data_IF_363132461062
#
_entry.id   IF_363132461062
#
_cell.length_a   1.000
_cell.length_b   1.000
_cell.length_c   1.000
_cell.angle_alpha   90.00
_cell.angle_beta   90.00
_cell.angle_gamma   90.00
#
_symmetry.space_group_name_H-M   'P 1'
#
loop_
_entity.id
_entity.type
_entity.pdbx_description
1 polymer ?
#
# COMPACT_ATOMS: atom_id res chain seq x y z
N UNK A 1 -0.40 11.83 1.81
CA UNK A 1 -1.33 12.08 3.14
C UNK A 1 -0.30 11.58 4.12
N UNK A 2 0.76 12.15 4.77
CA UNK A 2 1.34 11.74 5.88
C UNK A 2 0.26 11.94 7.07
N UNK A 3 0.33 10.67 8.00
CA UNK A 3 -0.26 10.77 9.37
C UNK A 3 0.59 11.14 9.71
N UNK A 4 0.68 12.06 10.48
CA UNK A 4 1.84 13.13 11.04
C UNK A 4 2.32 12.41 12.14
N UNK A 5 1.98 11.70 13.09
CA UNK A 5 2.31 10.88 14.29
C UNK A 5 3.08 9.59 14.59
N UNK A 6 2.91 9.25 13.34
CA UNK A 6 2.80 7.69 13.19
C UNK A 6 4.51 7.19 12.54
N UNK A 7 5.06 6.43 13.98
CA UNK A 7 6.65 5.92 13.45
C UNK A 7 6.49 5.06 12.65
N UNK A 8 6.69 5.14 10.91
CA UNK A 8 6.05 3.84 9.93
C UNK A 8 7.77 3.78 9.20
N UNK A 9 7.75 2.19 9.20
CA UNK A 9 8.78 1.79 8.19
C UNK A 9 7.97 1.25 7.01
N UNK A 10 8.86 1.50 6.17
CA UNK A 10 8.64 0.60 4.36
C UNK A 10 9.52 -0.58 4.02
N UNK A 11 8.96 -1.04 3.43
CA UNK A 11 9.81 -2.22 2.91
C UNK A 11 11.24 -2.09 2.07
N UNK A 12 11.97 -1.48 2.60
CA UNK A 12 13.25 -0.48 2.49
C UNK A 12 13.94 -1.00 3.54
N UNK A 13 13.54 -0.91 4.93
CA UNK A 13 13.51 -0.77 6.65
C UNK A 13 13.78 -2.46 6.52
N UNK A 14 15.23 -2.84 7.27
CA UNK A 14 15.27 -4.09 7.87
C UNK A 14 14.49 -4.46 9.43
N UNK A 15 13.86 -6.12 9.95
CA UNK A 15 13.51 -6.28 10.52
C UNK A 15 14.52 -5.45 12.06
N UNK A 16 16.11 -6.02 11.80
CA UNK A 16 16.58 -5.01 12.98
C UNK A 16 16.60 -3.80 13.00
N UNK A 17 16.70 -2.98 11.50
CA UNK A 17 16.41 -1.41 12.08
C UNK A 17 14.99 -1.43 12.49
N UNK A 18 14.05 -1.40 12.27
CA UNK A 18 12.75 -1.44 12.84
C UNK A 18 12.68 -1.94 14.31
N UNK A 19 13.31 -2.84 14.92
CA UNK A 19 13.35 -3.15 16.34
C UNK A 19 13.97 -2.12 16.50
N UNK A 20 15.81 -1.57 16.07
CA UNK A 20 16.48 -0.58 16.55
C UNK A 20 15.79 0.57 17.38
N UNK A 21 15.51 1.09 15.80
CA UNK A 21 14.88 2.37 15.35
C UNK A 21 13.28 2.77 16.08
N UNK A 22 12.66 1.80 15.91
CA UNK A 22 11.48 1.43 16.73
C UNK A 22 11.43 1.41 17.88
N UNK A 23 12.46 1.34 18.73
CA UNK A 23 13.01 1.14 20.14
C UNK A 23 11.94 0.34 20.81
N UNK A 24 11.50 -1.49 19.72
CA UNK A 24 10.68 -1.81 20.01
C UNK A 24 11.55 -2.86 21.30
N UNK A 25 12.75 -3.11 21.17
CA UNK A 25 13.47 -4.14 22.03
C UNK A 25 15.00 -4.35 21.76
N UNK A 26 15.82 -5.51 21.92
CA UNK A 26 16.81 -5.76 21.31
C UNK A 26 17.07 -6.21 20.15
N UNK A 27 17.18 -5.70 18.95
CA UNK A 27 17.23 -5.94 17.32
C UNK A 27 18.58 -7.46 17.35
N UNK A 28 19.57 -7.41 18.37
CA UNK A 28 20.64 -8.52 18.15
C UNK A 28 20.14 -9.76 18.53
N UNK A 29 19.11 -9.93 19.04
CA UNK A 29 18.39 -10.94 19.62
C UNK A 29 17.86 -11.72 18.19
N UNK A 30 17.39 -11.29 17.15
CA UNK A 30 17.20 -11.79 15.86
C UNK A 30 18.29 -12.49 15.30
N UNK A 31 17.96 -14.09 14.47
CA UNK A 31 19.24 -14.31 13.94
C UNK A 31 19.41 -13.44 12.79
N UNK A 32 20.85 -14.25 12.44
CA UNK A 32 21.45 -13.26 11.28
C UNK A 32 20.43 -12.89 10.07
N UNK A 33 19.72 -13.97 9.30
CA UNK A 33 19.27 -14.52 8.25
C UNK A 33 17.80 -13.31 8.34
N UNK A 34 17.41 -13.28 9.48
CA UNK A 34 15.95 -12.88 10.14
C UNK A 34 15.67 -11.19 10.19
N UNK A 35 17.29 -11.01 10.50
CA UNK A 35 17.58 -9.24 10.59
C UNK A 35 17.34 -8.70 9.28
N UNK A 36 17.53 -9.71 8.22
CA UNK A 36 17.31 -8.91 6.58
C UNK A 36 15.86 -9.13 6.23
N UNK A 37 15.12 -9.10 6.76
CA UNK A 37 13.79 -9.37 6.82
C UNK A 37 13.11 -8.27 6.29
N UNK A 38 12.19 -7.83 5.46
CA UNK A 38 11.91 -6.40 5.36
C UNK A 38 10.29 -6.49 4.84
N UNK A 39 9.21 -6.19 6.20
CA UNK A 39 7.78 -6.30 6.12
C UNK A 39 7.39 -4.71 4.90
N UNK A 40 6.52 -5.02 4.02
CA UNK A 40 6.05 -3.76 3.29
C UNK A 40 5.70 -2.34 4.21
N UNK A 41 4.78 -2.95 5.23
CA UNK A 41 4.75 -1.57 6.05
C UNK A 41 4.31 -2.11 7.43
N UNK A 42 5.05 -1.45 8.86
CA UNK A 42 5.09 -1.80 10.03
C UNK A 42 5.07 -0.43 10.43
N UNK A 43 3.78 -0.07 11.47
CA UNK A 43 3.33 1.00 11.77
C UNK A 43 4.02 0.76 13.51
N UNK A 44 5.11 1.37 14.37
CA UNK A 44 5.19 0.52 15.22
C UNK A 44 4.71 1.86 16.67
N UNK A 45 3.97 2.74 16.04
CA UNK A 45 2.87 3.25 17.80
C UNK A 45 1.66 2.61 17.19
N UNK A 46 1.15 2.04 16.22
CA UNK A 46 -0.10 1.19 16.04
C UNK A 46 0.08 0.13 16.58
N UNK A 47 1.59 -0.61 16.52
CA UNK A 47 2.06 -1.84 16.77
C UNK A 47 1.45 -2.61 15.41
N UNK A 48 1.26 -2.63 14.43
CA UNK A 48 0.90 -2.66 13.18
C UNK A 48 1.86 -3.48 11.84
N UNK A 49 1.60 -4.43 11.41
CA UNK A 49 2.14 -4.89 10.36
C UNK A 49 0.91 -5.14 9.43
N UNK A 50 1.54 -4.94 7.93
CA UNK A 50 0.80 -5.22 6.67
C UNK A 50 2.03 -5.59 5.66
N UNK A 51 1.61 -6.58 5.34
CA UNK A 51 2.06 -7.20 3.84
C UNK A 51 0.82 -6.85 2.80
N UNK A 52 1.93 -6.47 1.66
CA UNK A 52 0.74 -5.82 0.16
C UNK A 52 0.98 -6.75 -0.39
N UNK A 53 -0.14 -7.61 -1.02
CA UNK A 53 -0.70 -8.15 -2.40
C UNK A 53 -1.49 -8.00 -3.64
N UNK A 54 -1.29 -8.52 -4.47
CA UNK A 54 -2.05 -8.58 -5.55
C UNK A 54 -3.48 -9.15 -4.84
N UNK A 55 -4.90 -8.84 -5.39
CA UNK A 55 -6.32 -9.63 -4.93
C UNK A 55 -6.44 -10.77 -5.89
N UNK A 56 -5.49 -11.97 -5.13
CA UNK A 56 -5.64 -13.49 -5.89
C UNK A 56 -5.39 -14.29 -4.54
N UNK A 57 -6.06 -15.09 -4.81
CA UNK A 57 -5.65 -16.33 -3.46
C UNK A 57 -4.08 -17.00 -3.08
N UNK A 58 -3.49 -16.96 -4.25
CA UNK A 58 -2.33 -17.69 -4.48
C UNK A 58 -1.24 -16.03 -3.52
N UNK A 59 -1.52 -15.05 -4.22
CA UNK A 59 -0.85 -14.04 -3.29
C UNK A 59 -1.39 -13.38 -2.19
N UNK A 60 -2.71 -13.87 -1.91
CA UNK A 60 -3.11 -13.92 -0.02
C UNK A 60 -2.54 -14.98 0.88
N UNK A 61 -2.50 -16.16 0.35
CA UNK A 61 -1.49 -17.08 0.92
C UNK A 61 -0.44 -16.95 1.48
N UNK A 62 0.35 -16.21 -0.31
CA UNK A 62 1.97 -16.03 0.43
C UNK A 62 1.80 -14.97 1.09
N UNK A 63 1.33 -13.99 1.27
CA UNK A 63 1.14 -13.13 2.45
C UNK A 63 0.68 -13.20 3.29
N UNK A 64 -0.16 -14.25 3.81
CA UNK A 64 -0.50 -14.85 4.94
C UNK A 64 0.60 -15.12 5.76
N UNK A 65 1.81 -16.18 4.87
CA UNK A 65 2.81 -16.69 5.55
C UNK A 65 3.94 -15.86 5.70
N UNK A 66 4.02 -14.61 5.09
CA UNK A 66 5.26 -13.48 5.40
C UNK A 66 5.06 -12.82 6.32
N UNK A 67 3.56 -12.39 6.46
CA UNK A 67 2.95 -11.76 7.51
C UNK A 67 3.50 -12.20 9.14
N UNK A 68 2.81 -13.87 9.07
CA UNK A 68 3.06 -14.60 9.97
C UNK A 68 4.58 -14.83 10.91
N UNK A 69 5.10 -14.83 9.22
CA UNK A 69 6.62 -14.81 9.87
C UNK A 69 7.12 -13.54 10.28
N UNK A 70 7.28 -12.66 9.75
CA UNK A 70 7.66 -11.66 10.36
C UNK A 70 6.78 -11.19 11.79
N UNK A 71 5.70 -11.11 11.96
CA UNK A 71 5.21 -10.85 13.17
C UNK A 71 5.79 -12.27 14.39
N UNK A 72 5.99 -13.68 13.85
CA UNK A 72 6.86 -14.14 15.32
C UNK A 72 8.01 -13.85 15.52
N UNK A 73 8.72 -13.67 14.62
CA UNK A 73 10.24 -13.03 13.98
C UNK A 73 10.16 -11.81 15.62
N UNK A 74 9.25 -10.41 15.00
CA UNK A 74 9.59 -9.51 16.19
C UNK A 74 9.12 -9.87 17.48
N UNK A 75 7.97 -10.50 17.45
CA UNK A 75 7.67 -11.22 18.90
C UNK A 75 8.36 -11.91 19.73
N UNK A 76 9.20 -12.58 19.43
CA UNK A 76 10.58 -13.00 20.15
C UNK A 76 11.37 -12.29 20.95
N UNK A 77 11.66 -11.02 20.25
CA UNK A 77 12.58 -9.71 20.52
C UNK A 77 12.18 -8.70 20.91
N UNK A 78 10.86 -7.98 20.78
CA UNK A 78 10.46 -6.91 22.02
C UNK A 78 10.35 -7.15 23.01
N UNK A 79 9.39 -5.95 23.61
CA UNK A 79 9.05 -6.02 24.77
C UNK A 79 8.06 -6.33 25.36
N UNK A 80 7.28 -7.16 26.13
CA UNK A 80 6.25 -7.76 26.20
C UNK A 80 4.77 -6.53 25.78
N UNK A 81 5.11 -5.21 26.42
CA UNK A 81 4.32 -4.20 26.03
C UNK A 81 3.97 -3.96 24.63
N UNK A 82 4.76 -4.62 23.68
CA UNK A 82 5.18 -4.36 22.34
C UNK A 82 5.21 -5.21 21.37
N UNK A 83 4.23 -6.08 21.81
CA UNK A 83 4.27 -7.09 20.54
C UNK A 83 2.82 -6.71 19.46
N UNK A 84 3.27 -6.34 18.38
CA UNK A 84 2.66 -6.75 17.32
C UNK A 84 2.00 -7.30 16.54
N UNK A 85 0.89 -7.00 15.88
CA UNK A 85 -0.16 -8.07 15.20
C UNK A 85 -0.37 -7.89 13.66
N UNK A 86 -1.35 -8.27 13.04
CA UNK A 86 -1.46 -7.81 11.98
C UNK A 86 -2.44 -6.49 11.98
N UNK A 87 -2.28 -5.61 11.04
CA UNK A 87 -3.18 -4.66 10.65
C UNK A 87 -4.52 -5.28 10.35
N UNK A 88 -5.22 -4.20 10.61
CA UNK A 88 -6.80 -4.42 10.16
C UNK A 88 -7.10 -2.90 9.83
N UNK A 89 -8.47 -2.75 9.11
CA UNK A 89 -9.32 -2.11 8.60
C UNK A 89 -8.24 -0.99 7.72
N UNK A 90 -7.25 -1.59 6.84
CA UNK A 90 -6.63 -0.79 6.26
C UNK A 90 -7.52 -0.82 5.15
N UNK A 91 -8.37 -0.16 4.01
CA UNK A 91 -9.18 -0.17 3.01
C UNK A 91 -9.16 1.31 2.49
N UNK A 92 -9.46 1.60 1.06
CA UNK A 92 -9.50 3.00 0.32
C UNK A 92 -9.07 2.52 -0.93
N UNK A 93 -9.63 3.22 -1.89
CA UNK A 93 -9.28 3.87 -3.21
C UNK A 93 -8.50 4.97 -3.39
N UNK A 94 -8.06 5.17 -4.87
CA UNK A 94 -7.25 5.93 -5.55
C UNK A 94 -7.53 6.41 -6.98
N UNK A 95 -8.11 7.19 -7.31
CA UNK A 95 -8.44 7.08 -8.75
C UNK A 95 -7.77 8.05 -9.49
N UNK A 96 -7.18 7.71 -10.86
CA UNK A 96 -6.38 8.62 -11.69
C UNK A 96 -6.87 8.83 -13.21
N UNK A 97 -7.62 10.10 -13.63
CA UNK A 97 -8.20 10.41 -14.41
C UNK A 97 -7.04 11.02 -15.26
N UNK A 98 -7.31 10.63 -17.02
CA UNK A 98 -6.57 11.66 -17.64
C UNK A 98 -7.45 12.42 -18.84
N UNK A 99 -6.90 13.83 -18.94
CA UNK A 99 -7.31 14.74 -19.52
C UNK A 99 -8.22 14.42 -21.01
N UNK A 100 -9.32 15.03 -21.49
CA UNK A 100 -9.64 14.83 -22.34
C UNK A 100 -11.04 13.47 -22.49
N UNK A 101 -11.40 13.25 -21.25
CA UNK A 101 -12.23 11.71 -20.71
C UNK A 101 -11.27 10.89 -20.78
N UNK A 102 -9.78 10.52 -21.06
CA UNK A 102 -8.95 9.26 -21.50
C UNK A 102 -9.10 8.36 -20.31
N UNK A 103 -8.58 6.94 -20.12
CA UNK A 103 -9.29 6.09 -19.42
C UNK A 103 -8.98 6.45 -17.72
N UNK A 104 -10.22 6.09 -16.83
CA UNK A 104 -10.11 5.79 -15.33
C UNK A 104 -9.85 5.21 -14.90
N UNK A 105 -8.33 5.25 -13.77
CA UNK A 105 -7.76 4.39 -13.57
C UNK A 105 -8.00 4.18 -11.70
N UNK A 106 -8.29 2.93 -11.64
CA UNK A 106 -8.50 2.85 -9.55
C UNK A 106 -7.60 1.76 -9.45
N UNK A 107 -6.79 2.29 -8.51
CA UNK A 107 -6.34 1.32 -7.31
C UNK A 107 -6.87 1.31 -6.18
N UNK A 108 -7.70 -0.23 -6.14
CA UNK A 108 -8.32 -0.60 -4.45
C UNK A 108 -7.22 -1.47 -3.77
N UNK A 109 -7.77 -0.87 -2.43
CA UNK A 109 -7.02 -1.82 -1.86
C UNK A 109 -8.12 -2.02 -0.53
N UNK A 110 -7.48 -3.27 0.32
CA UNK A 110 -8.71 -3.98 1.39
C UNK A 110 -7.48 -4.89 2.17
N UNK A 111 -7.62 -5.07 3.80
CA UNK A 111 -7.03 -5.75 4.18
C UNK A 111 -8.50 -7.17 5.04
N UNK A 112 -8.40 -7.90 4.21
CA UNK A 112 -9.65 -8.95 4.37
C UNK A 112 -8.92 -9.57 5.70
N UNK A 113 -8.27 -9.71 5.98
CA UNK A 113 -7.51 -10.37 6.93
C UNK A 113 -5.96 -10.26 7.87
N UNK A 114 -5.86 -10.10 8.98
CA UNK A 114 -4.63 -9.51 9.40
C UNK A 114 -4.04 -9.30 9.33
N UNK A 115 -2.54 -8.54 8.98
CA UNK A 115 -1.22 -7.89 8.26
C UNK A 115 -1.63 -8.52 6.73
N UNK A 116 -2.84 -8.47 6.15
CA UNK A 116 -2.64 -8.64 4.82
C UNK A 116 -3.86 -7.88 4.15
N UNK A 117 -2.86 -6.73 3.48
CA UNK A 117 -3.32 -6.13 2.44
C UNK A 117 -3.15 -6.71 0.81
N UNK A 118 -4.81 -6.66 0.62
CA UNK A 118 -4.85 -7.08 -1.19
C UNK A 118 -5.48 -5.62 -1.45
N UNK A 119 -4.53 -5.60 -2.81
CA UNK A 119 -4.83 -4.53 -3.79
C UNK A 119 -4.95 -5.24 -5.45
N UNK A 120 -5.63 -3.96 -6.06
CA UNK A 120 -6.13 -4.24 -7.42
C UNK A 120 -6.11 -3.35 -8.38
N UNK A 121 -5.28 -3.11 -9.48
CA UNK A 121 -5.78 -2.15 -10.46
C UNK A 121 -6.58 -2.54 -11.21
N UNK A 122 -7.51 -1.60 -11.44
CA UNK A 122 -8.63 -1.30 -12.52
C UNK A 122 -8.87 -0.40 -13.39
N UNK A 123 -9.69 -0.18 -14.42
CA UNK A 123 -9.89 0.88 -15.38
C UNK A 123 -11.10 0.85 -15.55
N UNK A 124 -11.50 1.88 -16.09
CA UNK A 124 -12.93 2.11 -17.10
C UNK A 124 -12.63 2.89 -18.28
N UNK A 125 -13.01 2.33 -19.25
CA UNK A 125 -12.78 2.82 -20.56
C UNK A 125 -13.29 4.55 -20.84
N UNK A 126 -12.43 5.01 -21.63
CA UNK A 126 -13.25 6.38 -21.78
C UNK A 126 -14.59 6.60 -22.44
N UNK A 127 -15.07 7.41 -21.80
CA UNK A 127 -16.32 7.94 -22.30
C UNK A 127 -16.16 9.36 -22.46
N UNK A 128 -16.43 9.51 -23.40
CA UNK A 128 -16.45 11.34 -23.92
C UNK A 128 -18.01 11.88 -23.30
N UNK A 129 -17.62 12.98 -22.72
CA UNK A 129 -18.40 14.04 -22.30
C UNK A 129 -19.42 13.43 -20.78
N UNK A 130 -18.86 12.35 -20.09
CA UNK A 130 -19.42 11.49 -19.18
C UNK A 130 -18.84 12.17 -17.97
N UNK A 131 -19.98 12.67 -17.30
CA UNK A 131 -19.63 13.28 -15.64
C UNK A 131 -18.81 12.39 -14.78
N UNK A 132 -17.55 12.66 -14.02
CA UNK A 132 -16.49 11.74 -12.84
C UNK A 132 -18.00 10.79 -12.72
N UNK A 133 -19.14 11.16 -11.74
CA UNK A 133 -20.23 10.31 -11.24
C UNK A 133 -20.41 9.23 -12.11
N UNK A 134 -20.82 9.32 -13.82
CA UNK A 134 -21.13 7.91 -14.86
C UNK A 134 -19.94 7.71 -14.72
N UNK A 135 -18.94 8.29 -15.06
CA UNK A 135 -17.45 7.42 -15.10
C UNK A 135 -17.69 6.10 -14.05
N UNK A 136 -17.35 6.87 -12.64
CA UNK A 136 -16.72 5.83 -11.57
C UNK A 136 -18.24 4.44 -11.37
N UNK A 137 -19.33 5.07 -12.03
CA UNK A 137 -20.38 4.02 -12.17
C UNK A 137 -20.15 3.38 -13.02
N UNK A 138 -19.27 3.34 -14.17
CA UNK A 138 -19.04 2.46 -15.01
C UNK A 138 -18.23 0.93 -14.97
N UNK A 139 -18.16 -0.35 -15.68
CA UNK A 139 -18.31 -1.58 -15.53
C UNK A 139 -16.81 -1.27 -14.86
N UNK A 140 -16.09 -1.70 -14.19
CA UNK A 140 -14.46 -1.51 -14.01
C UNK A 140 -14.11 -3.09 -14.86
N UNK A 141 -12.91 -2.59 -15.36
CA UNK A 141 -12.37 -3.74 -16.51
C UNK A 141 -10.70 -4.43 -15.84
N UNK A 142 -10.49 -5.17 -15.96
CA UNK A 142 -9.01 -5.61 -15.00
C UNK A 142 -7.67 -5.17 -16.34
N UNK A 143 -7.02 -4.54 -15.66
CA UNK A 143 -5.37 -4.15 -16.57
C UNK A 143 -5.01 -5.71 -16.69
N UNK A 144 -4.69 -5.89 -17.86
CA UNK A 144 -3.46 -7.28 -18.35
C UNK A 144 -1.83 -6.68 -17.37
N UNK A 145 -1.16 -8.09 -16.72
CA UNK A 145 -0.24 -7.73 -16.33
C UNK A 145 1.08 -6.85 -16.59
N UNK A 146 0.98 -6.80 -18.12
CA UNK A 146 2.14 -5.91 -18.55
C UNK A 146 1.87 -4.49 -18.75
N UNK A 147 0.99 -4.57 -18.62
CA UNK A 147 0.15 -2.60 -18.54
C UNK A 147 -0.28 -2.34 -16.98
N UNK A 148 -0.14 -3.27 -15.96
CA UNK A 148 0.26 -2.54 -14.17
C UNK A 148 1.29 -1.94 -14.27
N UNK A 149 2.53 -2.58 -14.71
CA UNK A 149 3.74 -2.09 -14.05
C UNK A 149 4.23 -0.75 -14.67
N UNK A 150 4.10 -0.54 -15.99
CA UNK A 150 4.34 0.87 -16.92
C UNK A 150 3.22 1.98 -16.05
N UNK A 151 2.03 1.61 -15.90
CA UNK A 151 1.16 2.40 -15.18
C UNK A 151 1.46 2.59 -14.11
N UNK A 152 1.98 1.34 -12.87
CA UNK A 152 1.80 2.20 -11.32
C UNK A 152 3.29 2.84 -11.67
N UNK A 153 4.50 2.87 -12.29
CA UNK A 153 5.38 3.98 -12.51
C UNK A 153 4.44 4.92 -12.49
N UNK A 154 3.64 5.43 -13.89
CA UNK A 154 3.18 6.55 -14.31
C UNK A 154 2.18 7.14 -12.61
N UNK A 155 1.68 6.03 -12.20
CA UNK A 155 0.46 6.24 -10.78
C UNK A 155 1.42 6.90 -9.27
N UNK A 156 2.20 6.24 -9.19
CA UNK A 156 3.34 6.91 -8.33
C UNK A 156 3.87 7.89 -8.88
N UNK A 157 4.51 8.67 -9.57
CA UNK A 157 4.86 9.95 -9.97
C UNK A 157 3.88 10.94 -9.87
N UNK A 158 2.44 10.77 -10.39
CA UNK A 158 1.28 12.01 -10.54
C UNK A 158 0.71 11.53 -8.50
N UNK A 159 0.95 10.61 -8.14
CA UNK A 159 0.75 10.53 -6.49
C UNK A 159 1.44 11.14 -5.82
N UNK A 160 2.94 11.70 -6.08
CA UNK A 160 4.36 12.39 -5.53
C UNK A 160 3.99 13.96 -6.33
N UNK A 161 3.84 14.31 -7.05
CA UNK A 161 3.34 15.11 -7.52
C UNK A 161 2.53 15.95 -7.18
N UNK A 162 0.86 15.03 -6.76
CA UNK A 162 -0.10 16.02 -6.35
C UNK A 162 -0.19 15.80 -4.70
N UNK A 163 0.95 14.79 -3.72
CA UNK A 163 0.59 14.82 -2.13
C UNK A 163 2.15 15.38 -1.68
N UNK A 164 2.72 15.13 -2.66
CA UNK A 164 4.54 15.16 -1.89
C UNK A 164 5.25 16.72 -2.61
N UNK A 165 4.24 17.28 -3.17
CA UNK A 165 4.76 18.49 -4.29
C UNK A 165 6.10 18.01 -5.40
N UNK A 166 5.64 16.80 -6.28
CA UNK A 166 6.71 16.74 -6.87
C UNK A 166 6.45 17.05 -8.81
N UNK A 167 7.11 16.87 -9.19
CA UNK A 167 6.87 16.97 -11.10
C UNK A 167 6.24 15.90 -11.23
N UNK A 168 4.94 16.61 -12.21
CA UNK A 168 3.98 15.57 -12.73
C UNK A 168 4.51 14.60 -13.79
N UNK A 169 4.23 13.57 -13.79
CA UNK A 169 4.59 12.46 -14.62
C UNK A 169 4.51 13.24 -16.32
N UNK A 170 5.66 13.10 -17.54
CA UNK A 170 5.10 13.60 -18.55
C UNK A 170 3.77 12.43 -19.31
N UNK A 171 3.18 13.94 -19.80
CA UNK A 171 2.47 12.86 -20.08
C UNK A 171 0.83 13.09 -19.44
N UNK A 172 1.05 12.95 -18.22
CA UNK A 172 0.03 13.19 -17.17
C UNK A 172 -0.38 14.50 -17.17
N UNK A 173 -1.45 14.52 -18.12
CA UNK A 173 -2.72 15.84 -17.73
C UNK A 173 -3.78 15.22 -17.46
N UNK A 174 -3.93 15.24 -15.77
CA UNK A 174 -4.75 14.53 -15.66
C UNK A 174 -5.53 15.04 -13.75
N UNK A 175 -6.46 14.03 -13.39
CA UNK A 175 -6.69 14.52 -11.63
C UNK A 175 -6.38 13.37 -10.43
N UNK A 176 -6.06 13.32 -9.36
CA UNK A 176 -5.73 12.14 -8.41
C UNK A 176 -6.77 12.67 -7.25
N UNK A 177 -7.32 11.42 -6.87
CA UNK A 177 -8.62 11.31 -6.18
C UNK A 177 -8.19 10.54 -4.61
N UNK A 178 -8.53 11.04 -3.69
CA UNK A 178 -8.10 10.05 -2.40
C UNK A 178 -9.70 10.26 -2.07
N UNK A 179 -10.31 9.25 -1.59
CA UNK A 179 -11.74 9.36 -0.65
C UNK A 179 -12.04 10.01 0.42
N UNK A 180 -10.86 10.52 1.23
CA UNK A 180 -10.91 11.53 2.19
C UNK A 180 -11.22 12.96 1.75
N UNK A 181 -10.94 13.24 0.54
CA UNK A 181 -11.12 14.66 -0.46
C UNK A 181 -12.87 15.16 -1.03
N UNK A 182 -13.31 13.64 -0.09
CA UNK A 182 -14.84 13.03 -0.83
C UNK A 182 -16.11 14.12 0.53
N UNK A 183 -15.35 14.79 1.48
CA UNK A 183 -16.59 15.31 2.62
C UNK A 183 -17.19 16.57 1.61
#
# INVERSE_FOLDING_TARGET
MQHPSNVVFLNTISLYDIVKDGKLGDPKRLSELVRLLRPDITDTNALVLFELKPDDEESRREGRQQAGRYLAALNEVVKPDKKLTGGTGFEGSLFLEFEKGGALWQLSWRTPEPGVTLYRWSYRRKKPDASWKERVAQKEEELPGEKIEQRGALAEQAIRGAYEGGERPKGFEGQVYLPVDCR
#
